data_IF_536994545655
#
_entry.id   IF_536994545655
#
_cell.length_a   1.000
_cell.length_b   1.000
_cell.length_c   1.000
_cell.angle_alpha   90.00
_cell.angle_beta   90.00
_cell.angle_gamma   90.00
#
_symmetry.space_group_name_H-M   'P 1'
#
loop_
_entity.id
_entity.type
_entity.pdbx_description
1 polymer ?
#
# COMPACT_ATOMS: atom_id res chain seq x y z
N UNK A 1 -17.18 -34.63 -2.95
CA UNK A 1 -17.06 -32.78 -2.49
C UNK A 1 -16.62 -32.23 -3.66
N UNK A 2 -16.07 -32.66 -4.87
CA UNK A 2 -15.38 -31.35 -5.36
C UNK A 2 -16.59 -31.33 -6.74
N UNK A 3 -17.82 -32.34 -6.80
CA UNK A 3 -18.75 -32.23 -7.63
C UNK A 3 -19.80 -30.86 -7.50
N UNK A 4 -19.73 -30.65 -6.33
CA UNK A 4 -20.52 -28.96 -5.81
C UNK A 4 -20.23 -28.16 -6.38
N UNK A 5 -18.48 -27.79 -6.21
CA UNK A 5 -18.26 -27.26 -6.33
C UNK A 5 -18.60 -26.21 -7.85
N UNK A 6 -18.22 -26.95 -8.77
CA UNK A 6 -18.31 -26.30 -10.47
C UNK A 6 -20.18 -26.08 -10.60
N UNK A 7 -20.71 -26.65 -9.68
CA UNK A 7 -22.17 -25.81 -9.85
C UNK A 7 -22.59 -24.15 -9.39
N UNK A 8 -21.37 -23.59 -8.15
CA UNK A 8 -21.70 -22.86 -7.22
C UNK A 8 -20.85 -21.56 -8.23
N UNK A 9 -20.29 -21.96 -9.20
CA UNK A 9 -19.48 -20.22 -9.96
C UNK A 9 -20.18 -20.16 -11.15
N UNK A 10 -21.06 -20.42 -11.22
CA UNK A 10 -22.56 -19.98 -12.34
C UNK A 10 -23.33 -19.59 -12.28
N UNK A 11 -22.78 -17.67 -11.81
CA UNK A 11 -24.19 -16.73 -11.88
C UNK A 11 -25.14 -16.77 -10.71
N UNK A 12 -24.51 -17.12 -9.88
CA UNK A 12 -25.22 -16.88 -8.35
C UNK A 12 -25.22 -15.01 -8.39
N UNK A 13 -26.13 -14.59 -7.84
CA UNK A 13 -26.22 -13.39 -7.37
C UNK A 13 -25.19 -13.10 -6.09
N UNK A 14 -24.34 -12.12 -5.89
CA UNK A 14 -23.73 -12.40 -4.40
C UNK A 14 -24.63 -11.49 -2.76
N UNK A 15 -26.03 -11.21 -3.37
CA UNK A 15 -26.97 -10.42 -2.57
C UNK A 15 -27.57 -11.22 -1.35
N UNK A 16 -26.93 -13.14 -2.05
CA UNK A 16 -27.67 -13.49 -0.96
C UNK A 16 -26.94 -14.63 -0.36
N UNK A 17 -25.29 -14.46 -0.45
CA UNK A 17 -24.28 -15.52 -0.25
C UNK A 17 -23.95 -15.09 1.04
N UNK A 18 -23.64 -15.97 1.90
CA UNK A 18 -22.76 -15.95 3.34
C UNK A 18 -21.60 -15.25 2.80
N UNK A 19 -21.06 -14.76 4.23
CA UNK A 19 -19.41 -14.12 4.02
C UNK A 19 -18.65 -15.39 3.44
N UNK A 20 -18.57 -16.81 3.71
CA UNK A 20 -17.77 -17.49 3.69
C UNK A 20 -18.01 -17.90 2.07
N UNK A 21 -19.22 -18.20 1.55
CA UNK A 21 -19.86 -18.64 -0.04
C UNK A 21 -19.03 -17.56 -0.61
N UNK A 22 -19.10 -16.24 -0.57
CA UNK A 22 -18.40 -14.91 -1.36
C UNK A 22 -17.04 -15.25 -1.66
N UNK A 23 -16.20 -15.28 -0.32
CA UNK A 23 -14.85 -16.09 -0.62
C UNK A 23 -14.72 -17.10 -1.53
N UNK A 24 -15.60 -17.84 -0.80
CA UNK A 24 -15.15 -19.76 -1.83
C UNK A 24 -15.76 -19.14 -3.21
N UNK A 25 -15.91 -18.36 -3.94
CA UNK A 25 -16.56 -17.78 -5.09
C UNK A 25 -15.68 -17.00 -5.86
N UNK A 26 -14.80 -16.00 -4.60
CA UNK A 26 -13.42 -15.56 -5.17
C UNK A 26 -12.16 -16.32 -5.54
N UNK A 27 -12.19 -17.31 -4.79
CA UNK A 27 -11.54 -18.51 -5.26
C UNK A 27 -11.63 -19.11 -6.45
N UNK A 28 -13.05 -19.25 -6.45
CA UNK A 28 -13.20 -20.31 -7.71
C UNK A 28 -12.93 -18.87 -9.16
N UNK A 29 -13.33 -17.95 -8.69
CA UNK A 29 -13.42 -16.95 -10.03
C UNK A 29 -12.15 -16.80 -10.20
N UNK A 30 -10.96 -16.51 -9.84
CA UNK A 30 -9.43 -16.53 -10.07
C UNK A 30 -8.85 -15.66 -10.65
N UNK A 31 -9.82 -14.75 -10.82
CA UNK A 31 -10.04 -13.29 -11.05
C UNK A 31 -10.27 -12.19 -10.60
N UNK A 32 -8.70 -11.67 -10.79
CA UNK A 32 -8.71 -10.39 -9.45
C UNK A 32 -9.77 -9.07 -10.01
N UNK A 33 -9.52 -9.11 -11.29
CA UNK A 33 -10.32 -7.60 -11.60
C UNK A 33 -11.79 -8.05 -11.60
N UNK A 34 -12.47 -9.67 -11.42
CA UNK A 34 -13.83 -9.62 -11.08
C UNK A 34 -14.22 -9.84 -9.65
N UNK A 35 -12.83 -9.95 -8.62
CA UNK A 35 -13.06 -9.52 -7.15
C UNK A 35 -13.23 -7.98 -7.11
N UNK A 36 -12.35 -7.49 -7.30
CA UNK A 36 -12.37 -6.16 -7.44
C UNK A 36 -13.78 -5.12 -7.97
N UNK A 37 -14.11 -5.67 -9.05
CA UNK A 37 -15.70 -5.32 -9.07
C UNK A 37 -16.44 -5.74 -8.26
N UNK A 38 -16.73 -6.61 -7.77
CA UNK A 38 -17.68 -7.41 -6.86
C UNK A 38 -17.28 -6.32 -5.70
N UNK A 39 -16.15 -5.77 -5.00
CA UNK A 39 -15.86 -5.27 -4.39
C UNK A 39 -16.41 -3.93 -4.11
N UNK A 40 -15.59 -3.07 -4.94
CA UNK A 40 -16.20 -1.97 -5.52
C UNK A 40 -17.88 -1.72 -5.36
N UNK A 41 -18.86 -3.09 -5.52
CA UNK A 41 -20.09 -2.46 -6.23
C UNK A 41 -21.34 -2.90 -4.52
N UNK A 42 -20.50 -3.92 -4.14
CA UNK A 42 -20.92 -4.46 -2.68
C UNK A 42 -20.20 -4.30 -1.49
N UNK A 43 -20.58 -3.37 0.18
CA UNK A 43 -20.09 -3.60 1.01
C UNK A 43 -19.67 -4.87 1.72
N UNK A 44 -20.63 -5.97 1.67
CA UNK A 44 -20.53 -7.56 1.96
C UNK A 44 -19.34 -8.61 1.18
N UNK A 45 -19.35 -8.11 0.50
CA UNK A 45 -17.96 -8.63 -0.57
C UNK A 45 -16.71 -7.84 -0.38
N UNK A 46 -16.95 -6.60 0.30
CA UNK A 46 -15.43 -5.94 0.38
C UNK A 46 -15.55 -6.41 1.97
N UNK A 47 -16.30 -6.87 2.70
CA UNK A 47 -15.91 -7.25 4.33
C UNK A 47 -15.72 -8.70 3.96
N UNK A 48 -16.29 -9.56 3.16
CA UNK A 48 -15.47 -10.79 3.05
C UNK A 48 -14.26 -11.45 2.30
N UNK A 49 -13.97 -10.08 1.65
CA UNK A 49 -12.89 -10.27 0.51
C UNK A 49 -11.83 -9.74 1.57
N UNK A 50 -12.32 -8.81 2.85
CA UNK A 50 -11.03 -8.37 3.74
C UNK A 50 -10.74 -8.84 5.02
N UNK A 51 -12.19 -9.71 5.74
CA UNK A 51 -11.76 -9.90 6.87
C UNK A 51 -11.40 -11.66 7.00
N UNK A 52 -10.84 -12.30 5.56
CA UNK A 52 -10.50 -13.49 5.66
C UNK A 52 -9.07 -13.14 5.25
N UNK A 53 -8.15 -14.12 5.92
CA UNK A 53 -7.16 -14.37 5.14
C UNK A 53 -6.54 -14.86 3.98
N UNK A 54 -5.55 -14.23 3.05
CA UNK A 54 -5.36 -13.97 1.69
C UNK A 54 -5.28 -15.48 1.33
N UNK A 55 -4.98 -16.49 1.50
CA UNK A 55 -4.76 -17.99 1.08
C UNK A 55 -6.55 -18.66 0.98
N UNK A 56 -7.64 -17.90 1.80
CA UNK A 56 -8.58 -18.07 1.34
C UNK A 56 -9.51 -17.59 0.11
N UNK A 57 -8.84 -16.37 -0.12
CA UNK A 57 -9.44 -15.75 -1.58
C UNK A 57 -8.91 -16.18 -2.90
N UNK A 58 -7.55 -16.66 -2.57
CA UNK A 58 -7.02 -16.86 -3.80
C UNK A 58 -5.97 -15.90 -4.16
N UNK A 59 -6.20 -14.75 -3.65
CA UNK A 59 -5.51 -13.91 -4.31
C UNK A 59 -3.90 -13.56 -3.50
N UNK A 60 -2.96 -13.16 -3.53
CA UNK A 60 -1.70 -12.57 -3.39
C UNK A 60 -1.70 -11.87 -2.58
N UNK A 61 -0.43 -11.01 -1.36
CA UNK A 61 -0.87 -10.28 -0.89
C UNK A 61 -0.67 -8.88 -1.33
N UNK A 62 -0.25 -8.39 -2.77
CA UNK A 62 -0.06 -6.98 -3.49
C UNK A 62 -1.34 -6.91 -4.10
N UNK A 63 -2.33 -8.11 -4.48
CA UNK A 63 -3.94 -8.14 -4.36
C UNK A 63 -4.54 -8.46 -3.66
N UNK A 64 -4.36 -8.11 -1.98
CA UNK A 64 -5.38 -7.84 -1.70
C UNK A 64 -5.12 -6.36 -1.29
N UNK A 65 -3.70 -6.08 -0.97
CA UNK A 65 -3.61 -4.53 -1.03
C UNK A 65 -4.24 -3.79 -1.93
N UNK A 66 -4.26 -4.20 -3.25
CA UNK A 66 -5.39 -3.39 -4.20
C UNK A 66 -6.33 -3.43 -4.05
N UNK A 67 -7.05 -4.65 -3.40
CA UNK A 67 -8.11 -4.71 -2.99
C UNK A 67 -8.98 -4.09 -1.89
N UNK A 68 -8.01 -3.95 -1.25
CA UNK A 68 -7.98 -2.79 0.34
C UNK A 68 -8.38 -1.81 0.26
N UNK A 69 -7.72 -1.04 -0.95
CA UNK A 69 -7.63 0.34 -1.10
C UNK A 69 -8.71 0.46 -1.79
N UNK A 70 -9.19 -0.48 -2.94
CA UNK A 70 -10.14 -0.01 -3.73
C UNK A 70 -11.37 -0.21 -2.54
N UNK A 71 -11.35 -0.99 -1.97
CA UNK A 71 -12.62 -1.20 -0.78
C UNK A 71 -13.07 0.11 -0.23
N UNK A 72 -11.61 0.82 0.55
CA UNK A 72 -11.48 1.84 1.28
C UNK A 72 -12.48 3.00 0.39
N UNK A 73 -11.91 3.14 -0.37
CA UNK A 73 -12.11 4.25 -1.68
C UNK A 73 -13.59 4.17 -2.07
N UNK A 74 -14.29 2.73 -2.19
CA UNK A 74 -15.71 2.60 -2.76
C UNK A 74 -16.60 3.21 -1.53
N UNK A 75 -16.16 2.55 0.02
CA UNK A 75 -17.38 2.31 1.02
C UNK A 75 -16.99 3.30 2.14
N UNK A 76 -15.80 3.48 2.48
CA UNK A 76 -15.14 4.20 3.39
C UNK A 76 -14.23 5.80 3.21
N UNK A 77 -15.43 6.93 2.35
CA UNK A 77 -14.51 7.88 1.96
C UNK A 77 -13.61 8.55 2.68
N UNK A 78 -14.01 9.05 3.69
CA UNK A 78 -13.52 9.42 5.03
C UNK A 78 -12.42 9.05 5.41
N UNK A 79 -12.18 7.71 5.51
CA UNK A 79 -11.40 7.19 6.30
C UNK A 79 -10.58 6.72 5.34
N UNK A 80 -10.52 7.08 4.06
CA UNK A 80 -9.87 7.00 2.99
C UNK A 80 -9.05 8.25 2.51
N UNK A 81 -9.87 9.47 3.21
CA UNK A 81 -9.22 10.58 3.10
C UNK A 81 -8.63 10.71 4.27
N UNK A 82 -8.61 10.46 5.30
CA UNK A 82 -7.31 10.45 6.60
C UNK A 82 -6.44 10.02 6.24
N UNK A 83 -6.34 8.75 5.91
CA UNK A 83 -5.28 8.01 5.03
C UNK A 83 -4.65 8.46 4.02
N UNK A 84 -5.01 9.24 3.52
CA UNK A 84 -4.08 9.79 2.22
C UNK A 84 -3.69 11.25 3.06
N UNK A 85 -4.37 12.14 3.66
CA UNK A 85 -3.56 12.96 4.43
C UNK A 85 -2.60 12.43 5.41
N UNK A 86 -3.02 11.58 6.05
CA UNK A 86 -1.71 10.26 7.08
C UNK A 86 -0.74 10.58 6.24
N UNK A 87 -0.42 9.97 4.98
CA UNK A 87 0.46 9.32 3.57
C UNK A 87 1.27 10.90 3.18
N UNK A 88 0.69 12.45 3.20
CA UNK A 88 1.24 13.30 2.47
C UNK A 88 1.94 13.63 4.03
N UNK A 89 1.13 13.64 4.95
CA UNK A 89 2.29 14.09 6.41
C UNK A 89 3.45 13.52 6.75
N UNK A 90 3.36 12.06 6.04
CA UNK A 90 4.35 11.10 6.47
C UNK A 90 5.94 11.36 5.11
N UNK A 91 5.29 11.71 4.17
CA UNK A 91 6.50 12.17 2.71
C UNK A 91 6.76 13.52 3.14
N UNK A 92 6.20 14.53 3.67
CA UNK A 92 6.66 15.77 4.48
C UNK A 92 7.83 15.44 5.39
N UNK A 93 7.63 14.69 6.61
CA UNK A 93 8.24 14.53 7.45
C UNK A 93 9.82 13.50 6.63
N UNK A 94 9.20 12.78 6.01
CA UNK A 94 10.52 12.19 5.54
C UNK A 94 11.26 13.06 4.66
N UNK A 95 10.85 13.94 3.74
CA UNK A 95 11.34 14.84 2.82
C UNK A 95 12.21 15.60 4.42
N UNK A 96 11.74 16.03 5.16
CA UNK A 96 12.12 17.16 6.23
C UNK A 96 13.48 16.26 6.72
N UNK A 97 12.92 15.20 7.19
CA UNK A 97 13.85 14.07 7.92
C UNK A 97 15.34 14.23 6.56
N UNK A 98 15.11 14.03 5.42
CA UNK A 98 16.35 13.72 3.87
C UNK A 98 16.99 15.12 4.39
N UNK A 99 15.94 16.00 4.35
CA UNK A 99 16.52 17.50 4.64
C UNK A 99 18.11 17.60 5.82
N UNK A 100 17.26 17.60 6.80
CA UNK A 100 18.20 17.55 8.17
C UNK A 100 19.61 16.79 8.02
N UNK A 101 19.30 15.26 7.62
CA UNK A 101 20.82 14.47 7.28
C UNK A 101 21.52 14.99 6.10
N UNK A 102 20.81 15.48 4.95
CA UNK A 102 22.10 16.23 4.19
C UNK A 102 22.64 17.80 5.00
N UNK A 103 22.15 18.30 5.69
CA UNK A 103 22.80 19.21 6.34
C UNK A 103 23.51 19.36 7.78
N UNK A 104 23.50 17.92 8.53
CA UNK A 104 24.04 17.54 9.66
C UNK A 104 25.63 16.97 8.53
N UNK A 105 25.15 16.23 7.43
CA UNK A 105 26.16 15.27 6.64
C UNK A 105 27.16 16.41 5.74
N UNK A 106 26.89 17.50 5.57
CA UNK A 106 27.15 18.76 4.77
C UNK A 106 28.43 19.48 5.93
N UNK A 107 27.88 19.50 7.05
CA UNK A 107 28.44 20.41 8.33
C UNK A 107 29.45 19.08 8.72
N UNK A 108 29.44 17.79 9.00
CA UNK A 108 30.51 16.97 9.23
C UNK A 108 31.58 16.95 7.92
N UNK A 109 31.32 17.24 6.73
CA UNK A 109 32.14 16.99 5.53
C UNK A 109 33.34 18.30 5.58
N UNK A 110 32.41 19.35 6.19
CA UNK A 110 33.43 20.64 6.56
C UNK A 110 34.92 20.49 7.68
N UNK A 111 33.94 19.77 8.61
CA UNK A 111 35.14 19.22 10.31
C UNK A 111 36.45 17.98 9.24
N UNK A 112 35.48 17.25 8.73
CA UNK A 112 36.85 16.14 8.04
C UNK A 112 37.75 16.71 7.02
N UNK A 113 37.52 18.48 6.69
CA UNK A 113 38.70 18.52 5.74
C UNK A 113 40.08 18.94 6.54
N UNK A 114 40.80 17.98 6.42
CA UNK A 114 42.09 18.28 7.24
C UNK A 114 42.61 19.60 6.86
N UNK A 115 43.50 20.16 8.19
CA UNK A 115 43.68 21.88 8.25
C UNK A 115 44.89 21.63 7.13
N UNK A 116 45.84 21.18 6.90
CA UNK A 116 46.29 21.25 5.41
C UNK A 116 46.46 21.65 4.49
N UNK A 117 44.61 21.80 3.99
CA UNK A 117 44.37 22.41 3.07
C UNK A 117 43.80 23.56 3.19
N UNK A 118 43.66 23.63 3.87
CA UNK A 118 43.37 25.47 4.52
C UNK A 118 44.63 26.60 4.53
N UNK A 119 46.02 25.53 5.06
CA UNK A 119 47.17 26.46 5.19
C UNK A 119 48.09 26.48 3.59
N UNK A 120 47.28 25.75 2.37
CA UNK A 120 47.75 26.19 1.34
C UNK A 120 47.16 27.06 0.84
N UNK A 121 45.92 27.57 1.20
CA UNK A 121 45.35 28.52 0.71
C UNK A 121 45.98 30.31 1.28
N UNK A 122 46.50 30.02 2.26
CA UNK A 122 46.98 31.00 2.94
C UNK A 122 48.54 31.38 2.81
N UNK A 123 49.14 30.39 1.67
CA UNK A 123 50.81 30.49 1.77
C UNK A 123 51.04 31.01 0.29
N UNK A 124 49.58 31.70 -0.38
CA UNK A 124 50.22 31.64 -1.95
C UNK A 124 50.18 33.56 -1.99
N UNK A 125 49.90 34.01 -1.53
CA UNK A 125 50.19 35.26 -1.45
C UNK A 125 51.12 36.33 -1.27
N UNK A 126 52.69 35.77 -1.04
CA UNK A 126 53.24 36.37 -0.89
C UNK A 126 54.57 36.70 -2.00
N UNK A 127 54.25 36.62 -3.49
CA UNK A 127 55.23 36.81 -4.49
C UNK A 127 54.93 38.04 -4.96
#
# INVERSE_FOLDING_TARGET
MLASLLHFCSGQSLQNLSGVDIRRHFLCLGDVAKVRQAVEQDVRAASAALSGPAFLSGLDERQLGMIRTTAYEAHAPKEAAQLREAQAALEKVNTAGARLLADIGGRLKVWQEPPSAALSKLKGDDS
#
